data_IF_622666235827
#
_entry.id   IF_622666235827
#
_cell.length_a   1.000
_cell.length_b   1.000
_cell.length_c   1.000
_cell.angle_alpha   90.00
_cell.angle_beta   90.00
_cell.angle_gamma   90.00
#
_symmetry.space_group_name_H-M   'P 1'
#
loop_
_entity.id
_entity.type
_entity.pdbx_description
1 polymer ?
#
# COMPACT_ATOMS: atom_id res chain seq x y z
N UNK A 1 -13.13 -1.41 -13.87
CA UNK A 1 -13.10 -1.11 -12.70
C UNK A 1 -12.23 -0.98 -11.63
N UNK A 2 -12.39 -0.13 -10.74
CA UNK A 2 -10.93 -0.07 -9.82
C UNK A 2 -11.66 -0.29 -8.20
N UNK A 3 -11.21 -1.23 -7.26
CA UNK A 3 -11.28 -1.58 -6.16
C UNK A 3 -9.71 -1.08 -4.88
N UNK A 4 -10.09 -0.22 -3.82
CA UNK A 4 -9.30 0.00 -2.85
C UNK A 4 -9.43 -1.32 -1.92
N UNK A 5 -8.64 -1.64 -1.17
CA UNK A 5 -8.85 -2.64 -0.63
C UNK A 5 -7.79 -2.36 1.07
N UNK A 6 -8.37 -2.76 2.19
CA UNK A 6 -7.89 -2.89 3.46
C UNK A 6 -8.28 -3.87 3.88
N UNK A 7 -7.57 -4.02 5.49
CA UNK A 7 -7.97 -4.62 6.33
C UNK A 7 -8.09 -3.48 7.73
N UNK A 8 -9.25 -4.40 8.91
CA UNK A 8 -9.68 -3.73 9.57
C UNK A 8 -10.20 -4.28 11.22
N UNK A 9 -9.67 -3.19 12.30
CA UNK A 9 -10.57 -4.13 13.42
C UNK A 9 -11.77 -3.26 13.75
N UNK A 10 -11.51 -1.84 13.48
CA UNK A 10 -12.05 -0.77 13.95
C UNK A 10 -13.22 -0.61 13.24
N UNK A 11 -13.93 0.84 13.55
CA UNK A 11 -15.53 1.37 12.73
C UNK A 11 -14.32 1.75 11.88
N UNK A 12 -15.40 2.34 10.65
CA UNK A 12 -14.41 3.51 9.64
C UNK A 12 -14.24 4.81 10.10
N UNK A 13 -12.80 4.57 10.09
CA UNK A 13 -11.83 6.10 10.39
C UNK A 13 -12.17 7.32 9.48
N UNK A 14 -11.88 8.89 10.27
CA UNK A 14 -11.90 10.12 9.35
C UNK A 14 -11.26 9.72 7.88
N UNK A 15 -9.71 8.69 8.06
CA UNK A 15 -9.50 8.60 6.87
C UNK A 15 -9.43 7.89 5.71
N UNK A 16 -10.71 6.70 6.15
CA UNK A 16 -11.34 5.85 5.33
C UNK A 16 -12.14 6.69 4.71
N UNK A 17 -13.42 7.64 5.61
CA UNK A 17 -14.16 8.50 5.24
C UNK A 17 -13.82 8.95 3.74
N UNK A 18 -12.74 9.67 3.95
CA UNK A 18 -12.05 10.56 3.12
C UNK A 18 -11.79 9.53 2.18
N UNK A 19 -11.31 8.17 2.05
CA UNK A 19 -11.07 7.20 1.06
C UNK A 19 -12.48 7.04 0.33
N UNK A 20 -13.58 7.24 0.78
CA UNK A 20 -14.55 6.66 0.30
C UNK A 20 -15.31 8.25 -0.77
N UNK A 21 -14.81 9.02 0.27
CA UNK A 21 -15.35 10.17 -0.94
C UNK A 21 -14.58 10.30 -2.41
N UNK A 22 -13.02 10.04 -2.48
CA UNK A 22 -12.59 10.10 -3.14
C UNK A 22 -12.42 8.63 -4.32
N UNK A 23 -13.34 7.85 -3.62
CA UNK A 23 -13.93 6.14 -4.58
C UNK A 23 -14.95 6.61 -5.28
N UNK A 24 -16.18 7.23 -4.40
CA UNK A 24 -17.22 7.90 -4.90
C UNK A 24 -16.71 8.82 -6.81
N UNK A 25 -15.90 9.66 -6.15
CA UNK A 25 -15.69 10.67 -7.24
C UNK A 25 -15.43 9.57 -8.68
N UNK A 26 -14.93 8.45 -8.42
CA UNK A 26 -14.68 7.49 -9.51
C UNK A 26 -15.36 5.87 -9.93
N UNK A 27 -16.59 6.07 -8.83
CA UNK A 27 -17.42 4.81 -9.16
C UNK A 27 -16.15 3.15 -8.31
N UNK A 28 -15.77 3.91 -7.88
CA UNK A 28 -14.90 2.91 -7.27
C UNK A 28 -15.45 1.28 -6.56
N UNK A 29 -14.69 0.49 -6.07
CA UNK A 29 -14.93 -0.20 -4.92
C UNK A 29 -14.34 -0.47 -3.66
N UNK A 30 -14.69 -0.59 -2.40
CA UNK A 30 -13.79 -0.15 -1.36
C UNK A 30 -14.10 -1.80 -0.84
N UNK A 31 -13.12 -2.54 -0.96
CA UNK A 31 -13.35 -3.99 -0.22
C UNK A 31 -12.33 -3.82 0.93
N UNK A 32 -13.31 -4.39 2.25
CA UNK A 32 -12.67 -4.66 3.57
C UNK A 32 -12.46 -5.66 4.31
N UNK A 33 -11.61 -6.23 4.67
CA UNK A 33 -11.60 -7.22 5.55
C UNK A 33 -12.06 -7.15 6.91
N UNK A 34 -12.45 -7.52 7.92
CA UNK A 34 -12.21 -7.62 8.94
C UNK A 34 -11.82 -8.49 9.31
N UNK A 35 -11.76 -8.27 11.19
CA UNK A 35 -10.71 -9.18 11.77
C UNK A 35 -11.81 -9.57 13.21
N UNK A 36 -11.36 -10.79 14.02
CA UNK A 36 -11.72 -10.86 15.43
C UNK A 36 -12.32 -10.20 16.41
N UNK A 37 -11.75 -8.41 16.46
CA UNK A 37 -12.19 -7.45 17.13
C UNK A 37 -13.43 -6.09 16.68
N UNK A 38 -13.67 -6.64 15.43
CA UNK A 38 -14.53 -6.33 15.02
C UNK A 38 -14.15 -5.76 13.61
N UNK A 39 -15.22 -4.48 12.97
CA UNK A 39 -16.36 -4.47 13.37
C UNK A 39 -17.32 -5.35 13.03
N UNK A 40 -18.59 -5.49 13.42
CA UNK A 40 -19.38 -6.52 12.52
C UNK A 40 -20.35 -6.16 11.54
N UNK A 41 -19.75 -4.56 11.41
CA UNK A 41 -20.15 -4.09 9.74
C UNK A 41 -19.21 -3.03 9.47
N UNK A 42 -19.53 -2.32 8.42
CA UNK A 42 -18.80 -1.31 8.24
C UNK A 42 -19.24 -0.05 7.64
N UNK A 43 -19.78 1.01 7.90
CA UNK A 43 -20.82 1.74 8.22
C UNK A 43 -20.86 2.96 8.60
N UNK A 44 -20.66 4.32 7.68
CA UNK A 44 -21.09 5.34 8.20
C UNK A 44 -21.45 7.05 7.79
N UNK A 45 -22.80 7.29 8.17
CA UNK A 45 -23.26 8.18 7.87
C UNK A 45 -22.25 9.40 7.18
N UNK A 46 -21.23 9.33 6.79
CA UNK A 46 -20.41 10.58 6.64
C UNK A 46 -19.85 9.45 5.07
N UNK A 47 -20.00 8.52 4.72
CA UNK A 47 -19.70 7.59 3.55
C UNK A 47 -20.60 8.34 2.26
N UNK A 48 -19.78 8.87 1.52
CA UNK A 48 -20.46 9.18 0.34
C UNK A 48 -20.99 8.27 -0.94
N UNK A 49 -22.35 8.66 -0.97
CA UNK A 49 -22.79 8.04 -2.10
C UNK A 49 -22.46 8.07 -3.51
N UNK A 50 -22.19 6.70 -4.10
CA UNK A 50 -21.57 6.26 -5.59
C UNK A 50 -20.04 5.24 -5.32
N UNK A 51 -19.96 5.05 -3.97
CA UNK A 51 -18.79 4.30 -3.81
C UNK A 51 -19.37 3.00 -3.29
N UNK A 52 -18.95 2.26 -4.11
CA UNK A 52 -19.54 0.30 -3.47
C UNK A 52 -18.37 0.02 -2.16
N UNK A 53 -19.21 -0.59 -1.27
CA UNK A 53 -18.17 -1.00 -0.14
C UNK A 53 -18.62 -2.68 -0.17
N UNK A 54 -17.57 -3.19 0.44
CA UNK A 54 -18.05 -4.53 0.54
C UNK A 54 -17.28 -4.79 1.72
N UNK A 55 -17.80 -5.28 3.09
CA UNK A 55 -16.89 -5.51 4.51
C UNK A 55 -17.47 -6.86 4.38
N UNK A 56 -16.05 -7.86 4.55
CA UNK A 56 -16.16 -9.12 4.38
C UNK A 56 -16.05 -9.40 6.49
N UNK A 57 -16.63 -9.37 6.88
CA UNK A 57 -16.54 -10.04 8.46
C UNK A 57 -15.64 -11.03 8.53
N UNK A 58 -15.47 -11.35 9.43
CA UNK A 58 -14.63 -13.00 9.80
C UNK A 58 -15.20 -14.24 9.47
N UNK A 59 -16.73 -14.41 9.73
CA UNK A 59 -17.06 -15.12 9.13
C UNK A 59 -17.66 -15.64 7.82
N UNK A 60 -17.88 -14.15 7.11
CA UNK A 60 -18.09 -14.36 5.36
C UNK A 60 -16.72 -14.25 5.16
N UNK A 61 -15.80 -14.09 5.20
CA UNK A 61 -14.26 -14.69 4.84
C UNK A 61 -14.36 -16.25 5.12
N UNK A 62 -14.62 -16.44 6.35
CA UNK A 62 -14.23 -17.91 6.48
C UNK A 62 -15.46 -19.08 5.41
N UNK A 63 -16.40 -18.38 5.50
CA UNK A 63 -17.71 -19.35 4.62
C UNK A 63 -17.49 -18.70 3.17
N UNK A 64 -16.36 -17.86 2.55
CA UNK A 64 -16.06 -17.41 1.19
C UNK A 64 -16.03 -19.04 0.47
N UNK A 65 -15.42 -18.97 -0.74
CA UNK A 65 -14.89 -19.41 -1.51
C UNK A 65 -13.36 -20.06 -1.68
N UNK A 66 -12.36 -18.62 -1.01
CA UNK A 66 -10.88 -18.62 -1.05
C UNK A 66 -10.81 -19.77 -0.18
N UNK A 67 -10.07 -20.83 -0.46
CA UNK A 67 -9.67 -21.69 0.73
C UNK A 67 -8.36 -21.07 1.74
N UNK A 68 -7.60 -20.32 1.18
CA UNK A 68 -7.09 -19.42 1.94
C UNK A 68 -7.59 -19.15 3.09
N UNK A 69 -8.69 -17.86 3.11
CA UNK A 69 -9.43 -17.48 4.14
C UNK A 69 -9.72 -18.66 5.91
N UNK A 70 -9.24 -19.83 5.27
CA UNK A 70 -10.00 -20.94 6.34
C UNK A 70 -8.37 -21.22 6.98
N UNK A 71 -6.92 -20.93 6.20
CA UNK A 71 -5.80 -21.06 6.81
C UNK A 71 -5.36 -20.21 7.24
N UNK A 72 -5.81 -18.71 7.08
CA UNK A 72 -4.87 -17.32 7.38
C UNK A 72 -4.97 -17.56 9.02
N UNK A 73 -4.24 -17.25 9.60
CA UNK A 73 -4.28 -16.88 11.04
C UNK A 73 -5.70 -15.92 11.45
N UNK A 74 -6.29 -15.31 12.54
CA UNK A 74 -7.56 -14.71 12.87
C UNK A 74 -6.39 -14.28 13.95
N UNK A 75 -6.74 -11.93 14.05
CA UNK A 75 -6.01 -11.35 14.59
C UNK A 75 -4.85 -10.91 13.67
N UNK A 76 -4.66 -11.21 12.53
CA UNK A 76 -3.52 -10.81 11.93
C UNK A 76 -3.60 -9.87 10.18
N UNK A 77 -2.76 -9.16 10.00
CA UNK A 77 -3.13 -8.16 8.52
C UNK A 77 -3.07 -9.21 7.72
N UNK A 78 -2.38 -10.00 7.88
CA UNK A 78 -2.52 -11.02 6.34
C UNK A 78 -4.03 -11.49 5.90
N UNK A 79 -5.17 -11.02 6.87
CA UNK A 79 -6.60 -11.04 6.25
C UNK A 79 -6.93 -10.15 5.28
N UNK A 80 -6.17 -9.10 4.77
CA UNK A 80 -5.81 -8.41 3.88
C UNK A 80 -6.25 -9.34 2.32
N UNK A 81 -5.12 -10.64 2.06
CA UNK A 81 -5.63 -11.00 1.78
C UNK A 81 -6.64 -11.66 0.88
N UNK A 82 -7.49 -11.86 1.74
CA UNK A 82 -8.46 -12.17 1.51
C UNK A 82 -10.02 -10.65 0.63
N UNK A 83 -9.31 -9.67 1.06
CA UNK A 83 -9.69 -8.78 0.36
C UNK A 83 -9.42 -8.36 -0.87
N UNK A 84 -7.81 -8.55 -1.41
CA UNK A 84 -7.50 -8.87 -2.58
C UNK A 84 -8.39 -10.10 -3.24
N UNK A 85 -8.16 -11.57 -3.01
CA UNK A 85 -9.04 -12.11 -3.60
C UNK A 85 -10.36 -11.91 -4.04
N UNK A 86 -11.01 -11.06 -3.03
CA UNK A 86 -12.78 -10.90 -3.12
C UNK A 86 -12.37 -9.90 -4.27
N UNK A 87 -11.84 -8.38 -4.18
CA UNK A 87 -11.42 -7.59 -5.31
C UNK A 87 -11.16 -8.04 -6.73
N UNK A 88 -10.53 -8.97 -6.49
CA UNK A 88 -9.79 -9.75 -7.99
C UNK A 88 -11.11 -10.50 -8.73
N UNK A 89 -11.43 -11.26 -8.00
CA UNK A 89 -13.01 -12.04 -8.41
C UNK A 89 -14.54 -10.63 -8.59
N UNK A 90 -14.11 -9.92 -7.96
CA UNK A 90 -15.04 -9.28 -8.65
C UNK A 90 -14.97 -8.68 -10.07
N UNK A 91 -13.43 -8.46 -10.32
CA UNK A 91 -12.85 -7.83 -11.64
C UNK A 91 -12.53 -6.46 -11.46
N UNK A 92 -11.98 -6.32 -10.39
CA UNK A 92 -10.75 -5.28 -10.30
C UNK A 92 -9.81 -5.18 -11.46
N UNK A 93 -9.87 -4.26 -11.94
CA UNK A 93 -8.71 -3.99 -13.51
C UNK A 93 -7.42 -2.96 -12.28
N UNK A 94 -7.47 -2.71 -11.78
CA UNK A 94 -6.42 -2.55 -10.77
C UNK A 94 -7.04 -2.43 -9.16
N UNK A 95 -6.06 -2.63 -8.42
CA UNK A 95 -6.05 -2.31 -7.22
C UNK A 95 -4.96 -1.36 -6.51
N UNK A 96 -5.81 0.01 -5.57
CA UNK A 96 -5.37 0.56 -4.36
C UNK A 96 -5.14 0.05 -3.18
N UNK A 97 -3.95 -0.41 -2.31
CA UNK A 97 -3.82 -1.11 -1.47
C UNK A 97 -3.47 0.25 -0.02
N UNK A 98 -3.94 -0.01 1.04
CA UNK A 98 -3.83 0.77 2.08
C UNK A 98 -4.45 0.55 3.53
N UNK A 99 -4.16 1.12 4.42
CA UNK A 99 -4.43 0.71 6.23
C UNK A 99 -5.81 1.58 6.53
N UNK A 100 -6.43 1.50 7.10
CA UNK A 100 -7.70 2.18 7.68
C UNK A 100 -6.95 3.75 8.60
N UNK A 101 -6.03 3.41 8.86
CA UNK A 101 -5.79 4.92 9.73
C UNK A 101 -4.74 5.58 8.70
N UNK A 102 -4.57 5.20 7.08
CA UNK A 102 -4.10 6.09 6.62
C UNK A 102 -5.42 7.21 5.76
N UNK A 103 -5.35 8.44 5.68
CA UNK A 103 -5.83 9.33 4.69
C UNK A 103 -5.96 9.87 2.93
N UNK A 104 -6.04 9.57 1.97
CA UNK A 104 -5.96 10.45 1.16
C UNK A 104 -5.75 12.40 1.36
N UNK A 105 -4.63 12.40 0.70
CA UNK A 105 -4.44 13.82 0.08
C UNK A 105 -5.46 14.60 -0.77
N UNK A 106 -5.98 16.12 -0.48
CA UNK A 106 -6.81 15.99 -1.64
C UNK A 106 -6.29 16.32 -3.21
N UNK A 107 -5.02 16.02 -2.94
CA UNK A 107 -4.40 15.79 -4.54
C UNK A 107 -4.42 14.43 -5.22
N UNK A 108 -5.04 13.40 -3.85
CA UNK A 108 -5.03 12.15 -4.28
C UNK A 108 -5.71 12.14 -5.80
N UNK A 109 -5.28 11.41 -6.96
CA UNK A 109 -6.22 10.46 -8.33
C UNK A 109 -5.78 9.56 -8.59
N UNK A 110 -6.61 8.99 -8.96
CA UNK A 110 -6.41 7.34 -10.06
C UNK A 110 -5.05 7.48 -10.63
N UNK A 111 -4.13 6.25 -10.38
CA UNK A 111 -2.91 6.16 -11.48
C UNK A 111 -3.02 5.60 -12.47
N UNK A 112 -2.26 5.80 -13.62
CA UNK A 112 -2.19 4.94 -15.06
C UNK A 112 -1.20 3.66 -14.96
N UNK A 113 -0.86 2.51 -15.37
CA UNK A 113 -0.30 1.66 -15.25
C UNK A 113 1.05 1.89 -16.19
N UNK A 114 1.09 3.13 -17.25
CA UNK A 114 2.24 3.66 -17.66
C UNK A 114 2.54 5.14 -17.05
N UNK A 115 3.71 5.38 -15.94
CA UNK A 115 4.12 6.70 -15.99
C UNK A 115 4.17 7.70 -17.08
N UNK A 116 3.92 8.54 -17.25
CA UNK A 116 4.09 9.02 -18.62
C UNK A 116 5.48 9.84 -18.45
N UNK A 117 5.91 10.44 -17.53
CA UNK A 117 7.47 11.03 -17.29
C UNK A 117 8.00 10.31 -15.60
N UNK A 118 9.10 9.72 -15.25
CA UNK A 118 9.79 9.66 -14.10
C UNK A 118 11.16 9.89 -14.53
N UNK A 119 11.66 9.96 -13.11
CA UNK A 119 13.06 10.14 -12.48
C UNK A 119 13.54 8.50 -12.89
N UNK A 120 14.56 7.63 -13.90
CA UNK A 120 14.80 6.58 -13.69
C UNK A 120 16.30 6.68 -13.06
N UNK A 121 16.36 5.47 -11.83
CA UNK A 121 17.59 5.30 -11.75
C UNK A 121 18.08 4.01 -12.46
N UNK A 122 19.32 4.19 -13.17
CA UNK A 122 20.06 3.42 -14.43
C UNK A 122 20.07 1.68 -13.56
N UNK A 123 19.70 0.83 -14.69
CA UNK A 123 20.54 -0.51 -13.94
C UNK A 123 21.05 -1.16 -13.49
N UNK A 124 21.65 -1.78 -13.12
CA UNK A 124 22.79 -2.17 -11.92
C UNK A 124 23.14 -3.48 -11.74
N UNK A 125 23.55 -4.24 -10.92
CA UNK A 125 24.14 -5.29 -10.75
C UNK A 125 23.99 -5.74 -9.19
N UNK A 126 22.88 -5.25 -8.63
CA UNK A 126 22.50 -5.04 -6.94
C UNK A 126 23.24 -3.90 -6.26
N UNK A 127 22.19 -3.13 -6.43
CA UNK A 127 22.11 -1.75 -5.61
C UNK A 127 21.05 -1.34 -4.88
N UNK A 128 21.18 -0.99 -3.18
CA UNK A 128 20.27 -0.73 -2.40
C UNK A 128 20.04 0.72 -2.72
N UNK A 129 18.83 1.12 -2.91
CA UNK A 129 18.65 2.79 -3.28
C UNK A 129 17.63 2.98 -2.28
N UNK A 130 17.62 4.00 -1.23
CA UNK A 130 16.45 4.69 -0.58
C UNK A 130 15.26 5.49 -1.50
N UNK A 131 14.33 5.11 -2.12
CA UNK A 131 13.76 6.15 -2.64
C UNK A 131 13.88 7.29 -1.98
N UNK A 132 13.11 7.22 -0.82
CA UNK A 132 12.62 7.83 0.28
C UNK A 132 13.68 9.16 0.25
N UNK A 133 14.75 9.49 0.30
CA UNK A 133 15.67 10.79 -0.21
C UNK A 133 15.30 11.07 -1.54
N UNK A 134 15.18 10.82 -2.40
CA UNK A 134 14.58 11.27 -3.73
C UNK A 134 13.30 12.57 -3.03
N UNK A 135 12.47 12.35 -2.21
CA UNK A 135 11.43 13.18 -1.56
C UNK A 135 11.41 13.43 -0.51
N UNK A 136 13.27 13.66 -0.09
CA UNK A 136 13.84 14.45 1.53
C UNK A 136 14.53 14.11 1.33
N UNK A 137 15.16 15.50 1.70
CA UNK A 137 17.02 15.70 2.81
C UNK A 137 16.81 15.07 4.34
N UNK A 138 15.93 14.84 4.88
CA UNK A 138 15.94 14.34 6.01
C UNK A 138 16.28 12.63 6.08
N UNK A 139 17.22 12.03 7.38
CA UNK A 139 17.74 11.00 7.46
C UNK A 139 16.30 10.01 7.71
N UNK A 140 15.59 9.25 6.76
CA UNK A 140 14.39 8.50 6.66
C UNK A 140 14.67 7.79 5.68
N UNK A 141 14.04 6.54 5.60
CA UNK A 141 14.05 5.00 5.09
C UNK A 141 13.32 4.33 5.12
N UNK A 142 12.56 3.28 4.16
CA UNK A 142 11.19 2.64 3.80
C UNK A 142 11.92 1.68 5.19
N UNK A 143 10.84 0.54 5.89
CA UNK A 143 10.85 -0.47 6.82
C UNK A 143 11.23 -1.59 5.97
N UNK A 144 12.36 -2.10 6.40
CA UNK A 144 13.45 -3.19 5.72
C UNK A 144 14.30 -2.69 5.00
N UNK A 145 14.47 -1.70 5.07
CA UNK A 145 15.70 -1.10 4.23
C UNK A 145 17.36 -1.61 5.09
N UNK A 146 18.09 -1.69 4.47
CA UNK A 146 19.74 -2.21 5.30
C UNK A 146 19.81 -1.52 5.57
N UNK A 147 20.22 -1.40 7.55
CA UNK A 147 20.95 -0.28 8.41
C UNK A 147 22.12 -0.05 7.92
N UNK A 148 23.07 -0.88 7.23
CA UNK A 148 23.93 -0.70 6.73
C UNK A 148 24.00 0.55 5.64
N UNK A 149 22.80 0.24 5.11
CA UNK A 149 22.54 1.40 3.73
C UNK A 149 22.09 2.81 3.69
N UNK A 150 21.21 2.63 4.89
CA UNK A 150 20.59 3.98 5.25
C UNK A 150 21.28 5.16 5.32
N UNK A 151 22.65 5.59 5.17
CA UNK A 151 23.79 6.66 4.80
C UNK A 151 24.22 6.77 3.45
N UNK A 152 23.75 5.63 2.55
CA UNK A 152 23.84 5.28 1.38
C UNK A 152 23.67 6.53 0.30
N UNK A 153 24.43 7.37 -0.43
CA UNK A 153 23.91 8.75 -1.22
C UNK A 153 23.14 7.75 -2.37
N UNK A 154 21.90 8.45 -2.79
CA UNK A 154 21.65 7.97 -4.10
C UNK A 154 22.22 7.96 -5.34
N UNK A 155 21.65 7.40 -6.11
CA UNK A 155 22.05 7.49 -7.45
C UNK A 155 21.50 9.08 -8.01
N UNK A 156 22.55 9.27 -9.32
CA UNK A 156 21.88 10.22 -9.88
C UNK A 156 20.71 9.29 -10.64
N UNK A 157 19.59 10.34 -11.14
CA UNK A 157 18.31 10.19 -12.17
C UNK A 157 18.47 10.83 -13.14
N UNK A 158 18.14 10.60 -14.58
CA UNK A 158 17.80 10.95 -16.18
C UNK A 158 15.97 10.94 -15.89
N UNK A 159 15.84 11.56 -16.56
CA UNK A 159 14.00 11.88 -17.09
C UNK A 159 14.29 11.07 -18.32
N UNK A 160 13.00 10.16 -18.14
CA UNK A 160 12.79 8.93 -18.92
C UNK A 160 11.21 9.56 -19.35
N UNK A 161 10.92 8.89 -20.25
CA UNK A 161 9.23 8.67 -21.31
C UNK A 161 8.57 8.47 -20.75
N UNK A 162 7.54 7.51 -21.40
CA UNK A 162 6.53 6.85 -20.50
C UNK A 162 6.94 5.56 -20.28
N UNK A 163 7.10 5.13 -18.94
CA UNK A 163 7.44 3.94 -18.82
C UNK A 163 6.31 3.11 -17.91
N UNK A 164 6.15 1.61 -18.10
CA UNK A 164 5.25 0.55 -17.49
C UNK A 164 5.56 0.50 -16.17
N UNK A 165 5.08 0.56 -15.27
CA UNK A 165 5.02 0.13 -13.85
C UNK A 165 3.57 -0.28 -13.16
N UNK A 166 3.50 -1.61 -12.95
CA UNK A 166 1.97 -2.83 -12.42
C UNK A 166 2.34 -2.36 -11.24
N UNK A 167 3.66 -1.81 -10.38
CA UNK A 167 3.32 -1.56 -9.09
C UNK A 167 3.62 -0.70 -8.84
N UNK A 168 3.01 0.58 -8.03
CA UNK A 168 3.42 1.96 -7.88
C UNK A 168 2.86 2.45 -6.47
N UNK A 169 4.19 2.74 -5.34
CA UNK A 169 3.97 2.86 -3.86
C UNK A 169 3.95 4.67 -4.04
N UNK A 170 3.28 5.08 -2.90
CA UNK A 170 2.62 6.55 -2.81
C UNK A 170 3.66 6.90 -1.49
N UNK A 171 4.11 7.88 -1.39
CA UNK A 171 4.42 8.32 -0.11
C UNK A 171 3.36 8.38 0.73
N UNK A 172 3.77 7.90 1.93
CA UNK A 172 2.81 8.38 3.10
C UNK A 172 3.60 9.83 4.14
N UNK A 173 3.38 10.60 4.07
CA UNK A 173 3.40 11.71 5.27
C UNK A 173 3.35 11.47 6.64
N UNK A 174 4.24 11.54 7.72
CA UNK A 174 4.60 10.97 8.92
C UNK A 174 4.99 9.79 9.26
N UNK A 175 5.06 9.46 10.21
CA UNK A 175 5.67 8.04 10.34
C UNK A 175 5.05 6.49 10.02
N UNK A 176 4.11 6.37 9.42
CA UNK A 176 3.00 5.06 9.31
C UNK A 176 3.73 4.22 8.94
N UNK A 177 4.85 4.25 8.04
CA UNK A 177 5.91 3.14 7.18
C UNK A 177 7.23 3.84 7.25
N UNK A 178 8.03 4.14 8.18
CA UNK A 178 9.00 4.52 8.50
C UNK A 178 9.57 3.17 9.37
N UNK A 179 10.83 2.87 9.45
CA UNK A 179 11.21 1.39 9.80
C UNK A 179 11.21 1.61 11.59
N UNK A 180 11.54 0.77 12.23
CA UNK A 180 10.98 1.02 13.68
C UNK A 180 12.32 1.18 14.44
N UNK A 181 13.47 1.33 13.99
CA UNK A 181 14.98 1.63 14.51
C UNK A 181 15.01 3.41 14.15
N UNK A 182 14.00 3.43 13.44
CA UNK A 182 14.23 5.06 12.79
C UNK A 182 13.05 5.71 14.04
N UNK A 183 11.93 4.75 14.32
CA UNK A 183 10.54 5.59 15.23
C UNK A 183 11.78 5.15 16.78
N UNK A 184 12.57 4.98 16.77
CA UNK A 184 13.29 4.38 18.29
C UNK A 184 14.57 5.84 18.18
N UNK A 185 14.96 5.96 17.15
CA UNK A 185 15.85 6.76 17.28
C UNK A 185 15.77 8.00 16.78
N UNK A 186 15.12 8.52 16.22
CA UNK A 186 14.73 9.71 15.76
C UNK A 186 13.21 10.19 15.86
N UNK A 187 11.73 9.60 15.38
CA UNK A 187 10.85 10.18 16.12
C UNK A 187 10.49 11.12 16.02
N UNK A 188 10.09 11.84 14.67
CA UNK A 188 9.95 13.20 14.24
C UNK A 188 8.99 13.08 13.64
N UNK A 189 8.17 14.52 13.63
CA UNK A 189 7.09 14.60 12.05
C UNK A 189 7.74 15.19 10.74
N UNK A 190 7.53 14.65 9.84
CA UNK A 190 7.95 14.89 8.39
C UNK A 190 7.25 14.65 6.79
N UNK A 191 7.17 15.76 6.51
CA UNK A 191 6.84 15.57 4.74
C UNK A 191 7.54 15.34 3.92
N UNK A 192 7.24 14.36 3.14
CA UNK A 192 7.69 14.23 1.68
C UNK A 192 7.51 15.60 0.79
N UNK A 193 8.58 15.92 0.08
CA UNK A 193 8.32 16.88 -1.08
C UNK A 193 7.40 16.35 -2.05
N UNK A 194 6.63 16.96 -2.77
CA UNK A 194 6.16 16.64 -4.27
C UNK A 194 7.70 16.88 -4.97
N UNK A 195 7.61 15.45 -5.91
CA UNK A 195 8.51 15.37 -7.09
C UNK A 195 7.92 14.68 -8.35
N UNK A 196 8.45 14.64 -9.20
CA UNK A 196 8.71 13.49 -10.24
C UNK A 196 8.82 12.03 -9.19
N UNK A 197 7.91 11.11 -10.11
CA UNK A 197 8.26 9.68 -9.45
C UNK A 197 9.40 9.04 -9.93
N UNK A 198 10.15 8.16 -9.12
CA UNK A 198 11.44 7.74 -9.13
C UNK A 198 10.75 6.44 -9.37
N UNK A 199 11.63 5.19 -10.92
CA UNK A 199 11.31 4.31 -11.26
C UNK A 199 12.81 3.69 -11.06
N UNK A 200 12.85 2.71 -10.43
CA UNK A 200 14.34 1.58 -10.22
C UNK A 200 14.06 0.41 -11.13
N UNK A 201 15.09 0.96 -12.10
CA UNK A 201 15.60 0.11 -13.35
C UNK A 201 16.19 -1.64 -12.88
N UNK A 202 15.91 -2.57 -13.29
CA UNK A 202 16.40 -3.79 -12.84
C UNK A 202 17.89 -3.90 -12.11
N UNK A 203 17.72 -4.79 -11.16
CA UNK A 203 19.19 -4.52 -10.00
C UNK A 203 19.30 -3.88 -9.35
N UNK A 204 18.17 -2.85 -8.68
CA UNK A 204 18.31 -1.94 -7.88
C UNK A 204 17.21 -2.13 -6.87
N UNK A 205 17.29 -2.21 -5.82
CA UNK A 205 16.18 -3.03 -4.65
C UNK A 205 15.87 -1.16 -3.58
N UNK A 206 14.53 -1.75 -3.91
CA UNK A 206 14.11 -0.87 -2.60
C UNK A 206 12.89 -1.28 -2.06
N UNK A 207 12.53 -1.33 -0.81
CA UNK A 207 11.03 -2.11 0.02
C UNK A 207 10.34 -0.96 -0.56
N UNK A 208 9.16 -1.30 -0.60
CA UNK A 208 7.67 -1.14 -0.70
C UNK A 208 6.91 -1.89 0.20
N UNK A 209 5.72 -1.16 0.57
CA UNK A 209 4.71 -1.04 1.80
C UNK A 209 3.05 -1.30 0.94
N UNK A 210 2.23 -1.15 2.13
CA UNK A 210 0.89 -1.56 1.85
C UNK A 210 0.05 -0.38 2.53
N UNK A 211 0.74 0.62 3.19
CA UNK A 211 0.00 2.29 3.08
C UNK A 211 -0.45 2.78 2.07
N UNK A 212 -0.23 2.48 1.10
CA UNK A 212 -0.29 3.48 -0.37
C UNK A 212 -0.16 2.45 -1.53
N UNK A 213 -0.39 1.77 -2.02
CA UNK A 213 0.00 0.87 -3.18
C UNK A 213 -0.42 0.32 -3.85
N UNK A 214 -0.41 0.67 -5.50
CA UNK A 214 -1.11 -0.01 -6.59
C UNK A 214 -0.82 -0.62 -7.53
N UNK A 215 -1.44 -1.32 -7.47
CA UNK A 215 -1.47 -3.06 -8.09
C UNK A 215 -2.49 -3.15 -9.72
N UNK A 216 -1.39 -3.52 -10.87
CA UNK A 216 -2.27 -4.10 -11.81
C UNK A 216 -2.21 -5.64 -12.21
N UNK A 217 -3.27 -6.01 -13.14
CA UNK A 217 -3.49 -7.49 -12.93
C UNK A 217 -1.78 -8.18 -13.27
N UNK A 218 -1.26 -8.36 -14.07
CA UNK A 218 -0.10 -8.91 -13.95
C UNK A 218 1.30 -8.82 -13.14
N UNK A 219 0.85 -8.00 -11.23
CA UNK A 219 0.79 -7.86 -10.62
C UNK A 219 0.80 -8.66 -9.68
N UNK A 220 -0.72 -8.72 -9.46
CA UNK A 220 -1.62 -9.61 -8.85
C UNK A 220 -0.75 -10.79 -8.05
N UNK A 221 0.14 -11.95 -8.98
CA UNK A 221 0.48 -12.96 -7.97
C UNK A 221 1.41 -12.69 -7.15
N UNK A 222 2.02 -11.28 -6.79
CA UNK A 222 2.49 -10.86 -6.08
C UNK A 222 2.15 -10.10 -4.90
N UNK A 223 0.96 -10.10 -4.53
CA UNK A 223 0.16 -9.32 -3.57
C UNK A 223 0.40 -10.13 -2.27
N UNK A 224 0.72 -11.09 -2.31
CA UNK A 224 0.21 -11.98 -1.11
C UNK A 224 1.46 -11.34 0.51
N UNK A 225 0.45 -11.40 0.97
CA UNK A 225 0.87 -10.54 2.24
C UNK A 225 1.36 -12.12 3.25
N UNK A 226 2.41 -12.45 3.65
CA UNK A 226 2.96 -13.41 4.38
C UNK A 226 2.28 -13.90 5.96
N UNK A 227 1.57 -14.80 6.06
CA UNK A 227 0.80 -15.19 6.99
C UNK A 227 1.17 -15.70 8.62
N UNK A 228 2.17 -16.30 8.56
CA UNK A 228 2.41 -16.88 9.50
C UNK A 228 3.49 -16.06 10.64
N UNK A 229 4.12 -15.02 9.89
CA UNK A 229 4.77 -14.15 10.17
C UNK A 229 4.50 -13.01 11.58
N UNK A 230 5.59 -12.43 12.15
CA UNK A 230 4.94 -11.53 13.17
C UNK A 230 4.27 -10.47 12.76
N UNK A 231 3.24 -9.58 13.28
CA UNK A 231 2.41 -8.49 12.57
C UNK A 231 3.33 -7.71 11.53
N UNK A 232 4.45 -6.78 12.55
CA UNK A 232 4.89 -5.77 11.49
C UNK A 232 6.34 -6.52 10.72
N UNK A 233 6.33 -7.86 10.50
CA UNK A 233 7.15 -8.54 9.74
C UNK A 233 6.37 -9.21 8.32
N UNK A 234 5.18 -9.43 8.36
CA UNK A 234 4.62 -9.19 7.43
C UNK A 234 4.57 -8.43 5.90
N UNK A 235 4.27 -6.77 6.85
CA UNK A 235 4.60 -5.65 5.59
C UNK A 235 5.89 -5.54 5.46
N UNK A 236 7.09 -5.75 6.30
CA UNK A 236 8.17 -6.12 5.50
C UNK A 236 8.57 -7.28 4.81
N UNK A 237 7.89 -8.14 4.97
CA UNK A 237 8.56 -9.27 4.12
C UNK A 237 7.44 -9.30 2.42
N UNK A 238 6.46 -8.74 2.59
CA UNK A 238 5.67 -8.50 1.33
C UNK A 238 6.72 -7.65 0.15
N UNK A 239 7.26 -7.23 0.77
CA UNK A 239 8.67 -6.20 -0.41
C UNK A 239 9.57 -6.55 -1.31
N UNK A 240 9.45 -7.83 -1.16
CA UNK A 240 10.96 -9.20 -1.11
C UNK A 240 10.44 -9.92 -1.71
#
# INVERSE_FOLDING_TARGET
MFAAVLTTIQEPTRGVVKLVEKLAEYGGLLVVAGDKQGPSHFQSQHFAEGCRIEFLALADQLASEFHLARKLPVGSYSRKNVAYLHAIAAGADFLYETDDDNAPLDSWQLRSESVAAARSVGSTNGRWVNAYRYFSSELIWPRGFPLSEVRSEVPETRMVAAMRSPIQQELANGSPDVDAVWRLILDRNFAFSDGAPVVLEPGNWCPFNTQGTWWWPIAYPLLYVPSYCLFRMCDTWKSF
#
